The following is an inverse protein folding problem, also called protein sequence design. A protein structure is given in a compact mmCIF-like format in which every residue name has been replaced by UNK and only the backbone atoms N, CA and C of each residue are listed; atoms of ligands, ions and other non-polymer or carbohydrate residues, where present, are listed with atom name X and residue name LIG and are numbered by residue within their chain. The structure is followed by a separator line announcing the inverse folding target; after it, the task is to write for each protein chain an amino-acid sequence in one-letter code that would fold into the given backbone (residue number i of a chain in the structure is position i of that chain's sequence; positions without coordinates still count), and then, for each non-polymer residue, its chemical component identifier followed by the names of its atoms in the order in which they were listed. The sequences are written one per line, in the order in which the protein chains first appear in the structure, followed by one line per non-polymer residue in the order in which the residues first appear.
data_IF_176976502826
#
_entry.id   IF_176976502826
#
_cell.length_a   1.000
_cell.length_b   1.000
_cell.length_c   1.000
_cell.angle_alpha   90.00
_cell.angle_beta   90.00
_cell.angle_gamma   90.00
#
_symmetry.space_group_name_H-M   'P 1'
#
loop_
_entity.id
_entity.type
_entity.pdbx_description
1 polymer ?
#
# COMPACT_ATOMS: atom_id res chain seq x y z
N UNK A 1 4.39 5.77 25.33
CA UNK A 1 5.80 5.24 24.45
C UNK A 1 5.13 3.67 24.92
N UNK A 2 4.23 2.37 24.48
CA UNK A 2 3.88 1.02 24.49
C UNK A 2 5.04 0.27 24.55
N UNK A 3 5.25 -0.37 25.71
CA UNK A 3 6.74 -1.19 25.96
C UNK A 3 6.81 -2.47 24.90
N UNK A 4 7.35 -2.54 23.89
CA UNK A 4 7.23 -3.38 23.27
C UNK A 4 8.24 -4.42 24.32
N UNK A 5 9.22 -4.85 24.96
CA UNK A 5 9.64 -5.38 25.97
C UNK A 5 8.90 -6.05 26.84
N UNK A 6 7.43 -5.61 27.10
CA UNK A 6 6.53 -6.19 28.07
C UNK A 6 5.88 -8.20 27.52
N UNK A 7 6.00 -7.94 25.71
CA UNK A 7 5.01 -8.89 25.15
C UNK A 7 6.39 -10.29 25.38
N UNK A 8 7.34 -9.83 24.78
CA UNK A 8 8.42 -11.05 24.66
C UNK A 8 8.38 -11.95 26.17
N UNK A 9 8.66 -11.16 27.57
CA UNK A 9 8.84 -11.32 29.00
C UNK A 9 7.27 -12.46 29.15
N UNK A 10 6.59 -12.06 28.84
CA UNK A 10 5.39 -13.17 28.82
C UNK A 10 5.25 -14.72 28.24
N UNK A 11 6.16 -14.24 27.29
CA UNK A 11 6.71 -15.52 26.52
C UNK A 11 7.47 -16.65 26.98
N UNK A 12 8.52 -15.62 27.72
CA UNK A 12 9.11 -16.37 28.42
C UNK A 12 9.39 -17.00 29.75
N UNK A 13 8.09 -16.04 30.79
CA UNK A 13 7.39 -16.53 31.84
C UNK A 13 6.51 -17.53 31.61
N UNK A 14 5.86 -18.12 30.43
CA UNK A 14 5.40 -19.70 30.11
C UNK A 14 6.07 -20.53 29.70
N UNK A 15 7.20 -20.38 29.61
CA UNK A 15 8.44 -21.54 29.38
C UNK A 15 8.45 -22.07 30.64
N UNK A 16 9.49 -23.47 30.35
CA UNK A 16 9.99 -24.33 31.19
C UNK A 16 11.04 -23.29 32.34
N UNK A 17 10.81 -23.38 33.29
CA UNK A 17 11.93 -22.66 34.91
C UNK A 17 13.38 -22.18 34.00
N UNK A 18 13.89 -23.59 33.72
CA UNK A 18 15.25 -23.87 33.29
C UNK A 18 15.49 -22.78 32.15
N UNK A 19 14.81 -22.49 30.80
CA UNK A 19 14.72 -21.82 29.76
C UNK A 19 14.36 -20.33 30.09
N UNK A 20 13.97 -20.27 31.28
CA UNK A 20 13.57 -18.61 31.38
C UNK A 20 14.66 -17.95 31.62
N UNK A 21 15.76 -18.58 32.77
CA UNK A 21 16.93 -18.14 32.85
C UNK A 21 17.63 -17.97 32.09
N UNK A 22 17.99 -19.24 31.25
CA UNK A 22 18.86 -19.10 30.16
C UNK A 22 18.52 -17.44 29.13
N UNK A 23 17.40 -17.48 28.79
CA UNK A 23 16.89 -16.45 28.02
C UNK A 23 17.02 -15.24 28.62
N UNK A 24 16.53 -14.39 30.00
CA UNK A 24 17.30 -13.58 30.47
C UNK A 24 17.85 -13.07 31.12
N UNK A 25 19.34 -14.11 30.82
CA UNK A 25 20.62 -13.61 30.39
C UNK A 25 21.36 -13.72 29.02
N UNK A 26 20.45 -13.80 28.03
CA UNK A 26 20.89 -13.83 26.64
C UNK A 26 21.31 -12.70 26.29
N UNK A 27 22.14 -12.23 25.84
CA UNK A 27 22.72 -10.74 24.93
C UNK A 27 21.71 -10.56 23.91
N UNK A 28 20.99 -11.38 22.89
CA UNK A 28 20.13 -11.50 21.55
C UNK A 28 19.24 -11.63 22.13
N UNK A 29 18.63 -11.21 23.12
CA UNK A 29 17.03 -12.01 23.55
C UNK A 29 16.30 -10.93 22.90
N UNK A 30 16.52 -9.77 22.40
CA UNK A 30 15.15 -9.03 21.22
C UNK A 30 15.79 -9.53 20.11
N UNK A 31 16.50 -9.99 19.60
CA UNK A 31 16.45 -10.72 18.19
C UNK A 31 16.09 -12.36 18.28
N UNK A 32 15.68 -12.92 19.21
CA UNK A 32 14.92 -13.94 19.33
C UNK A 32 13.69 -13.90 18.37
N UNK A 33 13.94 -15.29 17.01
CA UNK A 33 12.48 -15.29 16.30
C UNK A 33 11.79 -15.96 17.03
N UNK A 34 12.43 -17.44 17.12
CA UNK A 34 11.52 -18.72 17.16
C UNK A 34 11.90 -19.73 18.50
N UNK A 35 11.43 -20.12 19.24
CA UNK A 35 12.15 -21.40 20.03
C UNK A 35 11.27 -22.43 19.73
N UNK A 36 12.23 -23.50 19.40
CA UNK A 36 11.57 -25.09 19.41
C UNK A 36 12.16 -26.31 20.62
N UNK A 37 11.40 -26.72 20.97
CA UNK A 37 10.80 -27.55 22.16
C UNK A 37 10.23 -29.11 21.90
N UNK A 38 11.51 -29.73 21.21
CA UNK A 38 10.65 -31.19 20.58
C UNK A 38 10.91 -32.15 22.00
N UNK A 39 10.18 -33.16 21.88
CA UNK A 39 10.03 -34.32 23.00
C UNK A 39 11.63 -34.71 23.04
N UNK A 40 12.35 -34.94 23.67
CA UNK A 40 13.41 -35.95 23.77
C UNK A 40 14.84 -35.29 22.99
N UNK A 41 14.37 -33.65 22.44
CA UNK A 41 15.54 -33.09 22.10
C UNK A 41 16.06 -32.00 22.78
N UNK A 42 17.18 -31.50 22.73
CA UNK A 42 17.82 -30.12 23.40
C UNK A 42 16.73 -29.07 23.03
N UNK A 43 16.19 -28.39 23.78
CA UNK A 43 15.17 -27.24 23.10
C UNK A 43 16.62 -25.87 22.52
N UNK A 44 15.97 -26.04 21.06
CA UNK A 44 16.73 -24.92 20.18
C UNK A 44 16.07 -23.14 20.43
N UNK A 45 16.86 -22.48 20.48
CA UNK A 45 16.46 -21.06 19.52
C UNK A 45 16.67 -20.47 18.85
N UNK A 46 16.21 -19.95 17.53
CA UNK A 46 16.21 -19.48 16.38
C UNK A 46 16.44 -18.08 16.66
N UNK A 47 17.77 -16.77 16.41
CA UNK A 47 17.86 -15.63 16.10
C UNK A 47 17.83 -15.26 15.25
N UNK A 48 18.68 -14.07 14.96
CA UNK A 48 18.61 -13.38 12.76
C UNK A 48 20.35 -13.51 13.20
N UNK A 49 21.12 -13.91 13.69
CA UNK A 49 22.51 -13.91 13.81
C UNK A 49 22.61 -15.70 13.59
N UNK A 50 21.51 -16.33 14.14
CA UNK A 50 21.39 -17.99 13.65
C UNK A 50 21.26 -18.58 14.65
N UNK A 51 21.22 -20.38 15.00
CA UNK A 51 20.59 -21.10 15.77
C UNK A 51 21.22 -21.56 17.09
N UNK A 52 20.55 -21.63 18.00
CA UNK A 52 21.07 -21.99 19.18
C UNK A 52 20.90 -22.80 19.82
N UNK A 53 21.49 -23.55 20.82
CA UNK A 53 20.77 -24.65 22.18
C UNK A 53 20.58 -23.38 23.07
N UNK A 54 19.48 -23.44 24.07
CA UNK A 54 19.28 -22.68 24.91
C UNK A 54 19.99 -23.64 26.04
N UNK A 55 20.01 -25.08 25.99
CA UNK A 55 20.44 -26.15 27.53
C UNK A 55 21.01 -27.20 27.29
N UNK A 56 21.72 -27.67 27.53
CA UNK A 56 21.71 -29.00 27.56
C UNK A 56 20.98 -29.96 27.89
N UNK A 57 20.08 -29.91 29.09
CA UNK A 57 18.60 -30.65 29.13
C UNK A 57 17.78 -30.64 27.86
N UNK A 58 17.38 -32.21 27.89
CA UNK A 58 16.35 -32.86 26.94
C UNK A 58 15.11 -32.41 27.25
N UNK A 59 14.35 -31.67 26.50
CA UNK A 59 12.63 -31.60 26.48
C UNK A 59 11.93 -33.11 27.23
N UNK A 60 11.36 -32.95 28.29
CA UNK A 60 10.48 -34.03 29.07
C UNK A 60 8.98 -33.77 28.78
N UNK A 61 8.24 -35.14 28.42
CA UNK A 61 6.93 -34.73 28.72
C UNK A 61 6.37 -33.80 29.74
N UNK A 62 6.75 -33.14 30.96
CA UNK A 62 6.76 -32.66 31.75
C UNK A 62 6.88 -30.82 31.75
N UNK A 63 8.11 -30.79 30.53
CA UNK A 63 8.21 -29.37 30.13
C UNK A 63 6.95 -29.07 29.06
N UNK A 64 6.82 -29.92 28.25
CA UNK A 64 5.63 -29.49 26.94
C UNK A 64 3.91 -29.54 28.05
N UNK A 65 4.21 -30.35 28.43
CA UNK A 65 2.67 -30.05 29.26
C UNK A 65 2.80 -28.89 30.57
N UNK A 66 3.85 -28.96 31.34
CA UNK A 66 4.09 -27.11 31.47
C UNK A 66 3.65 -25.93 31.06
N UNK A 67 4.32 -26.14 29.52
CA UNK A 67 3.79 -24.64 28.74
C UNK A 67 2.13 -24.90 28.14
N UNK A 68 1.96 -26.61 27.66
CA UNK A 68 0.47 -26.75 27.44
C UNK A 68 -0.77 -26.05 28.28
N UNK A 69 -0.62 -26.43 29.54
CA UNK A 69 -1.34 -26.19 30.50
C UNK A 69 -1.57 -24.07 30.83
N UNK A 70 -0.68 -23.63 29.96
CA UNK A 70 0.02 -22.19 30.30
C UNK A 70 -0.70 -21.28 29.47
N UNK A 71 -0.82 -21.89 28.21
CA UNK A 71 -1.57 -21.45 27.16
C UNK A 71 -2.71 -21.43 26.45
N UNK A 72 -3.14 -20.83 25.71
CA UNK A 72 -4.82 -20.97 25.22
C UNK A 72 -5.05 -22.16 24.81
N UNK A 73 -6.06 -22.71 24.29
CA UNK A 73 -6.30 -24.42 23.54
C UNK A 73 -6.04 -24.02 22.62
N UNK A 74 -5.30 -25.32 22.21
CA UNK A 74 -4.85 -25.51 20.50
C UNK A 74 -6.35 -25.27 19.89
N UNK A 75 -5.96 -24.16 18.47
CA UNK A 75 -7.19 -24.37 17.62
C UNK A 75 -7.28 -25.90 16.81
N UNK A 76 -8.22 -26.37 15.80
CA UNK A 76 -7.92 -27.03 14.73
C UNK A 76 -6.70 -27.10 14.09
N UNK A 77 -6.03 -26.07 13.74
CA UNK A 77 -4.68 -25.86 12.98
C UNK A 77 -3.78 -26.12 13.47
N UNK A 78 -3.91 -26.52 15.01
CA UNK A 78 -2.60 -26.60 15.68
C UNK A 78 -1.65 -25.72 15.77
N UNK A 79 -2.73 -24.14 16.98
CA UNK A 79 -2.42 -22.70 16.66
C UNK A 79 -2.72 -22.67 18.12
N UNK A 80 -1.75 -21.90 18.91
CA UNK A 80 -2.38 -21.34 20.37
C UNK A 80 -1.81 -19.99 20.25
N UNK A 81 -1.98 -19.40 21.26
CA UNK A 81 -1.51 -17.61 21.55
C UNK A 81 -1.48 -17.48 23.12
N UNK A 82 -0.39 -16.26 23.50
CA UNK A 82 -0.63 -15.84 24.76
C UNK A 82 -1.84 -15.08 24.98
N UNK A 83 -2.11 -14.34 25.76
CA UNK A 83 -3.13 -13.78 25.89
C UNK A 83 -2.44 -12.00 26.05
N UNK A 84 -3.02 -11.02 24.72
CA UNK A 84 -2.63 -9.67 24.67
C UNK A 84 -1.19 -9.71 24.15
N UNK A 85 -0.97 -10.79 23.56
CA UNK A 85 0.17 -10.83 22.67
C UNK A 85 0.24 -11.42 21.07
N UNK A 86 1.28 -10.73 20.19
CA UNK A 86 1.22 -11.37 19.27
C UNK A 86 1.84 -12.79 19.25
N UNK A 87 2.58 -13.11 20.07
CA UNK A 87 3.30 -14.82 20.23
C UNK A 87 2.02 -15.48 19.11
N UNK A 88 2.86 -16.65 18.97
CA UNK A 88 2.16 -18.22 17.65
C UNK A 88 2.77 -19.04 18.85
N UNK A 89 2.27 -20.21 18.69
CA UNK A 89 2.55 -21.09 19.37
C UNK A 89 1.91 -21.94 18.70
N UNK A 90 2.97 -22.94 17.91
CA UNK A 90 2.01 -24.72 17.24
C UNK A 90 2.82 -25.32 17.27
N UNK A 91 1.57 -26.42 17.89
CA UNK A 91 2.04 -27.65 18.45
C UNK A 91 2.51 -28.75 17.07
N UNK A 92 2.70 -29.87 17.49
CA UNK A 92 3.28 -31.29 17.07
C UNK A 92 2.60 -32.19 17.75
N UNK A 93 1.82 -33.26 16.82
CA UNK A 93 1.43 -34.64 17.61
C UNK A 93 1.86 -35.34 17.09
N UNK A 94 1.70 -36.21 18.00
CA UNK A 94 2.05 -37.84 17.62
C UNK A 94 0.55 -38.37 17.15
N UNK A 95 0.86 -39.71 16.86
CA UNK A 95 -0.20 -40.89 16.08
C UNK A 95 -1.41 -40.76 17.06
N UNK A 96 -1.24 -40.94 18.38
CA UNK A 96 -2.12 -40.35 19.40
C UNK A 96 -2.70 -39.39 19.74
N UNK A 97 -2.45 -38.26 18.83
CA UNK A 97 -2.77 -37.06 18.68
C UNK A 97 -2.15 -36.16 20.18
N UNK A 98 -1.04 -36.58 21.17
CA UNK A 98 -0.39 -36.11 22.06
C UNK A 98 0.53 -35.40 21.77
N UNK A 99 0.76 -34.13 22.26
CA UNK A 99 1.48 -33.01 21.74
C UNK A 99 3.18 -33.24 22.53
N UNK A 100 3.69 -33.48 21.08
CA UNK A 100 5.09 -33.64 21.56
C UNK A 100 6.30 -32.85 20.56
N UNK A 101 6.07 -31.63 20.41
CA UNK A 101 6.44 -30.15 19.88
C UNK A 101 6.35 -29.42 20.07
N UNK A 102 6.43 -28.12 20.51
CA UNK A 102 5.98 -26.74 20.77
C UNK A 102 7.05 -25.80 20.05
N UNK A 103 6.79 -25.17 18.75
CA UNK A 103 7.26 -24.07 18.09
C UNK A 103 6.70 -22.80 18.78
N UNK A 104 7.33 -22.22 19.52
CA UNK A 104 7.14 -20.52 19.92
C UNK A 104 7.55 -19.74 18.89
N UNK A 105 6.72 -18.90 18.21
CA UNK A 105 6.91 -17.48 17.61
C UNK A 105 6.90 -16.59 17.68
N UNK A 106 8.23 -15.74 18.21
CA UNK A 106 8.10 -14.57 18.42
C UNK A 106 7.34 -13.06 17.49
N UNK A 107 6.27 -12.80 18.13
CA UNK A 107 5.26 -11.93 17.70
C UNK A 107 6.00 -10.26 17.98
N UNK A 108 6.26 -9.84 16.96
CA UNK A 108 6.71 -8.32 17.63
C UNK A 108 5.19 -7.40 16.77
N UNK A 109 5.01 -6.05 17.33
CA UNK A 109 4.31 -4.95 17.21
C UNK A 109 5.56 -3.77 16.62
N UNK A 110 5.38 -3.14 15.35
CA UNK A 110 5.99 -2.41 14.80
C UNK A 110 5.19 -1.11 14.89
N UNK A 111 5.53 0.70 15.27
CA UNK A 111 4.70 1.36 15.63
C UNK A 111 5.58 2.08 14.82
N UNK A 112 4.97 3.45 14.15
CA UNK A 112 5.46 4.27 13.17
C UNK A 112 4.81 4.47 11.93
N UNK A 113 4.72 3.57 11.25
CA UNK A 113 4.57 3.07 9.95
C UNK A 113 3.03 4.26 9.31
N UNK A 114 2.50 4.59 10.06
CA UNK A 114 1.35 4.71 9.82
C UNK A 114 1.31 6.30 9.16
N UNK A 115 2.20 6.99 9.70
CA UNK A 115 2.71 8.31 9.55
C UNK A 115 2.55 8.44 7.38
N UNK A 116 2.95 7.30 6.91
CA UNK A 116 3.09 7.43 5.11
C UNK A 116 1.81 7.75 4.85
N UNK A 117 0.73 6.88 5.40
CA UNK A 117 -0.53 7.01 4.55
C UNK A 117 -1.85 7.57 5.87
N UNK A 118 -1.43 8.32 6.95
CA UNK A 118 -1.98 9.32 7.57
C UNK A 118 -3.26 10.06 6.73
N UNK A 119 -2.96 10.87 5.78
CA UNK A 119 -3.71 11.43 4.82
C UNK A 119 -4.60 10.90 4.00
N UNK A 120 -4.84 8.93 3.51
CA UNK A 120 -5.24 8.49 2.83
C UNK A 120 -6.58 7.98 4.11
N UNK A 121 -6.02 7.76 4.99
CA UNK A 121 -7.20 7.18 6.52
C UNK A 121 -8.32 8.38 6.16
N UNK A 122 -7.47 10.04 6.07
CA UNK A 122 -8.06 10.52 6.55
C UNK A 122 -9.22 10.76 5.21
N UNK A 123 -9.24 10.78 4.22
CA UNK A 123 -10.07 10.82 2.95
C UNK A 123 -11.33 9.82 3.32
N UNK A 124 -11.46 8.65 3.92
CA UNK A 124 -12.41 7.97 4.23
C UNK A 124 -12.53 6.79 3.28
N UNK A 125 -11.95 6.91 2.47
CA UNK A 125 -11.63 5.66 1.22
C UNK A 125 -11.48 4.70 1.24
N UNK A 126 -12.47 3.27 1.18
CA UNK A 126 -11.26 1.79 1.19
C UNK A 126 -10.03 1.75 0.84
N UNK A 127 -9.25 1.34 1.37
CA UNK A 127 -8.07 1.00 0.69
C UNK A 127 -7.85 -0.69 0.88
N UNK A 128 -6.82 -1.29 -0.10
CA UNK A 128 -6.86 -2.55 -0.53
C UNK A 128 -5.20 -2.35 -0.46
N UNK A 129 -4.59 -3.45 0.49
CA UNK A 129 -3.03 -3.23 0.87
C UNK A 129 -2.34 -4.51 -0.32
N UNK A 130 -1.51 -4.27 -1.02
CA UNK A 130 -1.22 -5.84 -2.39
C UNK A 130 0.49 -5.53 -1.38
N UNK A 131 1.32 -6.98 -1.68
CA UNK A 131 2.35 -7.15 -1.61
C UNK A 131 2.42 -8.21 -1.20
N UNK A 132 4.37 -8.74 -1.48
CA UNK A 132 4.64 -9.82 -1.22
C UNK A 132 4.41 -10.37 0.05
N UNK A 133 4.74 -12.18 0.61
CA UNK A 133 4.51 -12.57 2.18
C UNK A 133 5.47 -11.68 2.67
N UNK A 134 5.58 -11.47 3.79
CA UNK A 134 6.57 -11.07 4.66
C UNK A 134 7.18 -9.25 4.51
N UNK A 135 6.21 -8.53 4.13
CA UNK A 135 6.53 -7.32 3.32
C UNK A 135 6.15 -6.74 4.91
N UNK A 136 5.43 -6.91 5.75
CA UNK A 136 5.11 -5.99 6.61
C UNK A 136 3.18 -5.54 6.37
N UNK A 137 2.40 -6.28 5.94
CA UNK A 137 0.88 -5.87 5.35
C UNK A 137 0.13 -5.84 6.47
N UNK A 138 0.55 -7.32 7.52
CA UNK A 138 -0.06 -7.06 8.73
C UNK A 138 -0.04 -6.52 9.85
N UNK A 139 1.67 -5.81 9.64
CA UNK A 139 2.02 -4.60 10.43
C UNK A 139 1.32 -3.57 10.60
N UNK A 140 1.34 -2.76 9.17
CA UNK A 140 0.75 -2.00 8.44
C UNK A 140 -1.03 -1.90 8.50
N UNK A 141 -1.46 -3.22 8.41
CA UNK A 141 -3.35 -2.79 8.75
C UNK A 141 -3.30 -2.87 10.33
N UNK A 142 -2.47 -3.64 11.50
CA UNK A 142 -2.72 -3.10 12.82
C UNK A 142 -2.46 -2.09 12.99
N UNK A 143 -1.59 -1.19 12.84
CA UNK A 143 -1.30 0.34 12.90
C UNK A 143 -2.73 1.00 12.02
N UNK A 144 -3.07 0.94 11.10
CA UNK A 144 -4.48 1.21 11.15
C UNK A 144 -5.33 1.10 11.68
N UNK A 145 -5.44 -0.12 11.80
CA UNK A 145 -7.08 -0.41 13.25
C UNK A 145 -7.11 0.36 14.41
N UNK A 146 -5.59 0.58 15.29
CA UNK A 146 -5.16 1.53 16.02
C UNK A 146 -5.73 2.66 15.64
N UNK A 147 -4.88 3.32 15.16
CA UNK A 147 -5.38 4.70 14.42
C UNK A 147 -6.53 5.09 14.09
N UNK A 148 -7.60 4.27 13.28
CA UNK A 148 -8.91 4.16 13.13
C UNK A 148 -9.62 4.54 14.26
N UNK A 149 -9.55 3.67 15.12
CA UNK A 149 -10.37 3.15 16.65
C UNK A 149 -9.69 4.27 17.73
N UNK A 150 -8.67 4.78 17.75
CA UNK A 150 -7.80 5.43 18.90
C UNK A 150 -7.80 7.04 18.71
N UNK A 151 -7.20 7.25 17.25
CA UNK A 151 -7.05 8.59 16.97
C UNK A 151 -8.41 9.56 16.31
N UNK A 152 -9.05 8.47 15.77
CA UNK A 152 -10.11 8.67 14.90
C UNK A 152 -11.25 8.62 15.18
N UNK A 153 -11.28 7.75 16.59
CA UNK A 153 -12.49 7.63 17.21
C UNK A 153 -13.58 6.85 16.17
N UNK A 154 -13.21 5.91 15.37
CA UNK A 154 -14.23 5.28 14.36
C UNK A 154 -14.59 3.85 15.41
N UNK A 155 -15.66 3.54 15.10
CA UNK A 155 -16.18 1.99 15.43
C UNK A 155 -15.46 1.26 14.44
N UNK A 156 -14.58 0.71 14.55
CA UNK A 156 -13.21 -0.54 14.06
C UNK A 156 -13.98 -1.72 13.83
N UNK A 157 -14.21 -2.72 12.82
CA UNK A 157 -14.27 -4.30 13.32
C UNK A 157 -13.14 -4.70 12.37
N UNK A 158 -13.03 -5.40 13.14
CA UNK A 158 -11.60 -6.43 12.37
C UNK A 158 -12.02 -7.93 12.43
N UNK A 159 -12.04 -8.20 11.09
CA UNK A 159 -11.95 -9.55 10.80
C UNK A 159 -10.79 -10.80 10.60
N UNK A 160 -10.26 -11.13 11.68
CA UNK A 160 -9.12 -11.85 11.70
C UNK A 160 -9.06 -12.94 11.49
N UNK A 161 -8.93 -13.89 10.27
CA UNK A 161 -8.93 -15.21 9.72
C UNK A 161 -7.73 -15.77 10.74
N UNK A 162 -6.58 -15.34 10.15
CA UNK A 162 -5.40 -15.72 10.46
C UNK A 162 -4.88 -16.07 11.81
N UNK A 163 -5.62 -14.77 13.16
CA UNK A 163 -5.37 -14.32 14.51
C UNK A 163 -3.90 -13.52 13.70
N UNK A 164 -3.42 -13.03 12.83
CA UNK A 164 -2.41 -12.17 12.61
C UNK A 164 -2.21 -10.85 13.16
N UNK A 165 -3.42 -10.09 13.55
CA UNK A 165 -3.84 -8.91 13.70
C UNK A 165 -3.88 -8.99 14.68
N UNK A 166 -4.36 -9.54 15.71
CA UNK A 166 -4.96 -9.70 16.93
C UNK A 166 -4.29 -10.70 17.79
N UNK A 167 -3.68 -11.52 17.43
CA UNK A 167 -3.39 -12.60 17.65
C UNK A 167 -4.21 -13.77 18.08
N UNK A 168 -3.00 -14.92 18.13
CA UNK A 168 -4.29 -16.35 18.12
C UNK A 168 -4.96 -16.53 19.62
N UNK A 169 -5.22 -15.27 20.78
CA UNK A 169 -5.41 -16.02 22.20
C UNK A 169 -7.00 -14.84 22.15
N UNK A 170 -7.81 -15.69 23.37
CA UNK A 170 -9.02 -14.61 23.29
C UNK A 170 -9.52 -13.08 23.44
N UNK A 171 -8.10 -12.94 24.39
CA UNK A 171 -8.10 -11.58 24.73
C UNK A 171 -6.62 -10.97 23.47
N UNK A 172 -7.62 -9.93 22.44
CA UNK A 172 -6.69 -9.63 21.81
C UNK A 172 -5.47 -8.89 21.72
N UNK A 173 -4.14 -8.42 21.44
CA UNK A 173 -2.95 -7.39 21.38
C UNK A 173 -3.32 -6.04 21.67
N UNK A 174 -2.99 -5.50 22.06
CA UNK A 174 -3.50 -4.02 22.24
C UNK A 174 -2.73 -3.38 21.22
N UNK A 175 -2.31 -3.29 20.46
CA UNK A 175 -1.18 -3.19 19.16
C UNK A 175 -3.34 -2.77 17.97
N UNK A 176 -4.38 -3.62 18.50
CA UNK A 176 -5.45 -2.83 17.80
C UNK A 176 -5.71 -1.73 18.59
N UNK A 177 -5.83 -1.25 19.50
CA UNK A 177 -6.54 0.09 20.09
C UNK A 177 -8.20 -0.41 20.75
N UNK A 178 -8.64 0.52 20.39
CA UNK A 178 -10.13 0.00 21.11
C UNK A 178 -10.82 -0.92 19.55
N UNK A 179 -10.16 -1.26 18.63
CA UNK A 179 -11.34 -1.77 17.53
C UNK A 179 -11.34 -3.13 18.11
N UNK A 180 -12.21 -3.39 17.32
CA UNK A 180 -13.35 -4.33 18.07
C UNK A 180 -12.73 -6.16 17.41
N UNK A 181 -12.38 -7.25 17.69
CA UNK A 181 -12.09 -8.73 16.83
C UNK A 181 -12.88 -9.15 16.84
N UNK A 182 -13.46 -9.90 15.50
CA UNK A 182 -14.38 -10.83 15.12
C UNK A 182 -13.33 -12.26 14.86
N UNK A 183 -13.27 -13.57 15.67
CA UNK A 183 -12.42 -14.25 14.88
C UNK A 183 -13.66 -15.36 14.04
N UNK A 184 -12.34 -15.61 12.65
CA UNK A 184 -13.46 -16.66 11.93
C UNK A 184 -12.64 -18.11 12.28
N UNK A 185 -13.73 -19.24 12.59
CA UNK A 185 -13.78 -20.47 13.54
C UNK A 185 -13.23 -21.13 12.03
N UNK A 186 -13.63 -20.90 10.59
CA UNK A 186 -12.67 -21.53 9.71
C UNK A 186 -12.54 -20.59 8.31
N UNK A 187 -11.99 -20.60 7.65
CA UNK A 187 -11.20 -20.10 6.42
C UNK A 187 -12.77 -19.59 5.65
N UNK A 188 -13.75 -20.73 5.30
CA UNK A 188 -13.77 -21.09 4.70
C UNK A 188 -15.83 -19.86 4.91
N UNK A 189 -15.46 -19.63 6.37
CA UNK A 189 -17.00 -18.52 6.96
C UNK A 189 -16.47 -17.50 6.86
N UNK A 190 -15.45 -16.80 6.24
CA UNK A 190 -15.23 -15.58 6.34
C UNK A 190 -15.95 -14.76 6.08
N UNK A 191 -16.64 -14.97 4.98
CA UNK A 191 -17.65 -14.22 4.27
C UNK A 191 -18.85 -14.14 4.80
N UNK A 192 -19.53 -14.91 5.29
CA UNK A 192 -20.53 -14.71 6.41
C UNK A 192 -19.95 -13.80 7.67
N UNK A 193 -19.12 -13.86 8.36
CA UNK A 193 -18.42 -13.00 9.86
C UNK A 193 -18.47 -11.48 8.68
N UNK A 194 -18.29 -11.44 7.64
CA UNK A 194 -18.34 -10.06 6.80
C UNK A 194 -19.11 -9.45 6.57
N UNK A 195 -20.40 -10.25 6.79
CA UNK A 195 -21.51 -9.84 6.47
C UNK A 195 -22.30 -9.56 7.63
N UNK A 196 -22.36 -10.46 9.01
CA UNK A 196 -22.06 -10.68 10.03
C UNK A 196 -21.90 -9.26 11.06
N UNK A 197 -20.97 -9.30 10.71
CA UNK A 197 -19.75 -7.19 11.07
C UNK A 197 -20.95 -6.37 10.86
N UNK A 198 -21.49 -6.30 9.43
CA UNK A 198 -21.83 -5.15 9.59
C UNK A 198 -23.63 -5.09 9.75
N UNK A 199 -24.33 -6.24 9.59
CA UNK A 199 -25.66 -6.42 10.25
C UNK A 199 -25.66 -6.40 11.76
N UNK A 200 -24.79 -6.85 12.90
CA UNK A 200 -25.05 -6.95 13.63
C UNK A 200 -23.84 -5.80 14.83
N UNK A 201 -23.11 -5.22 14.09
CA UNK A 201 -21.90 -4.20 15.08
C UNK A 201 -22.27 -2.78 14.55
N UNK A 202 -22.66 -2.66 13.23
CA UNK A 202 -22.63 -1.56 12.76
C UNK A 202 -21.33 -0.57 12.70
N UNK A 203 -20.29 -0.99 12.28
CA UNK A 203 -19.33 -0.57 12.31
C UNK A 203 -18.98 0.31 10.79
N UNK A 204 -17.82 1.67 11.42
CA UNK A 204 -17.86 2.54 10.44
C UNK A 204 -16.87 2.08 9.13
N UNK A 205 -16.06 1.57 9.54
CA UNK A 205 -14.93 0.80 9.23
C UNK A 205 -15.15 -0.95 9.40
N UNK A 206 -14.59 -1.90 8.45
CA UNK A 206 -14.00 -2.87 8.27
C UNK A 206 -12.63 -3.41 8.08
N UNK A 207 -12.14 -3.58 9.13
CA UNK A 207 -10.63 -4.21 8.31
C UNK A 207 -10.87 -6.14 8.47
N UNK A 208 -10.28 -6.53 7.17
CA UNK A 208 -10.18 -7.97 6.62
C UNK A 208 -8.74 -8.39 6.26
N UNK A 209 -8.20 -9.26 7.16
CA UNK A 209 -6.92 -9.63 7.24
C UNK A 209 -5.98 -10.06 5.77
N UNK A 210 -7.30 -10.91 4.86
CA UNK A 210 -7.00 -11.24 3.75
C UNK A 210 -8.69 -11.60 2.71
N UNK A 211 -8.25 -10.86 1.65
CA UNK A 211 -9.68 -11.42 0.98
C UNK A 211 -8.71 -11.96 -0.38
N UNK A 212 -9.42 -13.66 -0.11
CA UNK A 212 -8.84 -14.89 -1.71
C UNK A 212 -9.66 -15.19 -2.61
N UNK A 213 -11.13 -15.49 -1.84
CA UNK A 213 -11.95 -16.31 -2.83
C UNK A 213 -13.14 -14.64 -3.27
N UNK A 214 -13.85 -15.80 -4.31
CA UNK A 214 -14.77 -14.83 -4.95
C UNK A 214 -16.29 -14.81 -3.58
N UNK A 215 -16.51 -15.59 -3.08
CA UNK A 215 -17.25 -14.89 -1.65
C UNK A 215 -17.17 -14.35 -1.33
N UNK A 216 -15.94 -14.06 -0.65
CA UNK A 216 -15.39 -12.95 -0.08
C UNK A 216 -15.62 -11.15 -0.31
N UNK A 217 -14.92 -11.78 -1.88
CA UNK A 217 -15.08 -10.23 -2.96
C UNK A 217 -16.50 -10.16 -3.23
N UNK A 218 -17.56 -10.95 -3.11
CA UNK A 218 -18.90 -10.80 -3.33
C UNK A 218 -19.34 -10.05 -2.07
N UNK A 219 -18.81 -10.18 -0.63
CA UNK A 219 -19.30 -10.29 0.38
C UNK A 219 -18.73 -8.30 0.75
N UNK A 220 -17.13 -8.36 0.25
CA UNK A 220 -16.43 -6.63 0.26
C UNK A 220 -17.38 -5.53 -0.79
N UNK A 221 -17.85 -6.11 -2.01
CA UNK A 221 -18.71 -5.35 -2.30
C UNK A 221 -19.61 -5.16 -1.81
N UNK A 222 -20.68 -5.74 -1.64
CA UNK A 222 -22.27 -5.58 -0.64
C UNK A 222 -21.89 -4.70 0.66
N UNK A 223 -20.56 -5.21 1.32
CA UNK A 223 -20.53 -3.87 2.51
C UNK A 223 -19.85 -2.37 1.84
N UNK A 224 -18.66 -2.42 0.58
CA UNK A 224 -18.69 -1.37 0.51
C UNK A 224 -20.10 -0.12 -0.60
N UNK A 225 -21.03 -1.25 -0.56
CA UNK A 225 -22.44 -0.42 -1.62
C UNK A 225 -23.27 -0.19 -0.03
N UNK A 226 -23.20 -0.72 0.96
CA UNK A 226 -24.00 0.12 2.32
C UNK A 226 -22.83 1.37 2.71
N UNK A 227 -21.74 1.31 2.17
CA UNK A 227 -21.37 2.81 2.81
C UNK A 227 -19.97 2.95 3.75
N UNK A 228 -19.70 1.74 4.23
CA UNK A 228 -18.88 0.90 5.28
C UNK A 228 -17.48 1.19 4.34
N UNK A 229 -16.55 1.89 5.38
CA UNK A 229 -15.18 1.85 4.72
C UNK A 229 -14.56 0.52 4.87
N UNK A 230 -13.75 -0.15 4.16
CA UNK A 230 -13.16 -1.50 4.09
C UNK A 230 -11.98 -1.00 3.81
N UNK A 231 -10.96 -1.37 4.39
CA UNK A 231 -9.55 -1.63 4.10
C UNK A 231 -9.11 -3.31 4.50
N UNK A 232 -8.20 -3.73 3.89
CA UNK A 232 -8.33 -5.33 3.44
C UNK A 232 -6.31 -5.32 2.99
N UNK A 233 -6.41 -6.67 2.88
CA UNK A 233 -5.60 -7.32 2.10
C UNK A 233 -5.92 -8.16 0.70
N UNK A 234 -5.14 -8.45 0.00
CA UNK A 234 -5.18 -9.88 -1.12
C UNK A 234 -3.92 -10.23 -1.60
N UNK A 235 -4.04 -11.24 -1.91
CA UNK A 235 -2.74 -11.81 -2.62
C UNK A 235 -2.62 -11.29 -3.92
N UNK A 236 -1.48 -11.27 -4.13
CA UNK A 236 -0.88 -9.83 -4.99
C UNK A 236 -0.11 -9.34 -5.00
N UNK A 237 0.82 -8.84 -5.88
CA UNK A 237 2.13 -7.58 -5.60
C UNK A 237 1.76 -6.48 -6.26
N UNK A 238 0.77 -6.46 -6.95
CA UNK A 238 0.60 -4.83 -7.87
C UNK A 238 -1.03 -5.07 -8.23
N UNK A 239 -1.58 -3.75 -8.86
CA UNK A 239 -2.62 -3.46 -9.75
C UNK A 239 -3.05 -4.55 -10.57
N UNK A 240 -2.02 -4.38 -11.17
CA UNK A 240 -1.91 -5.34 -12.48
C UNK A 240 -2.36 -6.64 -12.56
N UNK A 241 -1.74 -7.29 -11.06
CA UNK A 241 -1.86 -9.03 -10.89
C UNK A 241 -3.39 -9.68 -10.27
N UNK A 242 -3.82 -7.82 -9.71
CA UNK A 242 -5.32 -8.04 -9.72
C UNK A 242 -6.10 -7.91 -10.75
N UNK A 243 -6.15 -7.45 -11.95
CA UNK A 243 -6.52 -6.66 -12.98
C UNK A 243 -6.55 -8.58 -14.14
N UNK A 244 -5.55 -9.20 -13.93
CA UNK A 244 -5.51 -10.48 -14.21
C UNK A 244 -5.84 -11.69 -13.61
N UNK A 245 -6.43 -11.45 -12.81
CA UNK A 245 -7.16 -12.80 -11.55
C UNK A 245 -8.57 -12.35 -10.84
N UNK A 246 -9.38 -13.40 -12.21
CA UNK A 246 -11.02 -13.30 -12.42
C UNK A 246 -11.32 -12.96 -10.60
N UNK A 247 -11.47 -14.20 -10.40
CA UNK A 247 -11.87 -13.42 -8.60
C UNK A 247 -11.50 -12.33 -8.40
N UNK A 248 -10.37 -11.86 -8.20
CA UNK A 248 -10.13 -10.96 -7.44
C UNK A 248 -10.30 -9.52 -8.67
N UNK A 249 -10.21 -9.31 -9.30
CA UNK A 249 -10.73 -8.46 -10.45
C UNK A 249 -12.05 -7.65 -10.24
N UNK A 250 -13.20 -8.67 -9.29
CA UNK A 250 -14.37 -7.21 -9.15
C UNK A 250 -13.81 -6.64 -8.06
N UNK A 251 -12.84 -6.89 -7.17
CA UNK A 251 -12.97 -5.62 -5.94
C UNK A 251 -12.35 -3.95 -6.60
N UNK A 252 -11.87 -4.02 -7.85
CA UNK A 252 -11.58 -2.95 -8.84
C UNK A 252 -12.45 -2.55 -9.66
N UNK A 253 -13.72 -3.24 -9.68
CA UNK A 253 -14.71 -2.87 -10.28
C UNK A 253 -15.11 -4.08 -11.66
N UNK A 254 -14.21 -5.43 -11.56
CA UNK A 254 -14.79 -6.58 -12.44
C UNK A 254 -14.29 -5.65 -14.13
N UNK A 255 -14.05 -6.77 -14.75
CA UNK A 255 -13.48 -6.75 -16.25
C UNK A 255 -14.44 -7.61 -17.20
N UNK A 256 -14.76 -6.59 -17.95
CA UNK A 256 -15.13 -7.57 -19.22
C UNK A 256 -15.33 -6.79 -20.73
N UNK A 257 -14.83 -7.68 -21.54
CA UNK A 257 -14.84 -7.46 -22.91
C UNK A 257 -16.13 -6.49 -23.38
N UNK A 258 -16.56 -5.62 -24.09
CA UNK A 258 -17.48 -5.07 -24.84
C UNK A 258 -16.74 -5.09 -26.22
N UNK A 259 -17.94 -5.15 -26.85
CA UNK A 259 -18.05 -5.13 -27.87
C UNK A 259 -18.56 -3.88 -28.84
N UNK A 260 -17.79 -2.75 -29.45
CA UNK A 260 -18.03 -1.85 -30.03
C UNK A 260 -18.81 -1.85 -31.39
N UNK A 261 -19.55 -1.24 -31.61
CA UNK A 261 -20.02 -0.79 -33.27
C UNK A 261 -19.09 -0.06 -33.77
N UNK A 262 -18.90 -0.31 -35.76
CA UNK A 262 -17.67 0.10 -36.44
C UNK A 262 -17.31 1.74 -36.38
N UNK A 263 -18.41 2.89 -36.13
CA UNK A 263 -18.71 3.99 -36.03
C UNK A 263 -17.84 3.72 -34.90
N UNK A 264 -18.05 3.65 -33.74
CA UNK A 264 -17.27 4.07 -32.17
C UNK A 264 -15.89 3.63 -32.10
N UNK A 265 -15.81 2.14 -32.61
CA UNK A 265 -14.47 2.22 -32.71
C UNK A 265 -13.34 2.77 -33.76
N UNK A 266 -14.17 2.99 -34.74
CA UNK A 266 -13.35 4.34 -35.58
C UNK A 266 -13.14 5.63 -34.49
N UNK A 267 -14.55 5.98 -34.14
CA UNK A 267 -14.05 7.38 -33.21
C UNK A 267 -12.94 7.04 -31.92
N UNK A 268 -12.95 6.17 -31.06
CA UNK A 268 -12.15 5.97 -30.78
C UNK A 268 -10.89 5.70 -30.81
N UNK A 269 -10.74 5.38 -31.91
CA UNK A 269 -9.53 5.06 -32.52
C UNK A 269 -8.94 3.46 -32.20
N UNK A 270 -9.95 2.44 -31.83
CA UNK A 270 -9.90 1.00 -30.99
C UNK A 270 -9.71 -0.20 -31.91
N UNK A 271 -9.54 -1.19 -31.12
CA UNK A 271 -10.50 -1.97 -31.64
C UNK A 271 -11.87 -2.43 -31.38
N UNK A 272 -12.41 -3.21 -32.26
CA UNK A 272 -14.04 -3.42 -31.91
C UNK A 272 -14.30 -3.83 -30.38
N UNK A 273 -13.28 -5.42 -30.22
CA UNK A 273 -13.55 -5.43 -28.68
C UNK A 273 -12.28 -5.38 -27.95
N UNK A 274 -12.82 -3.91 -26.62
CA UNK A 274 -11.70 -3.50 -25.84
C UNK A 274 -12.49 -4.69 -24.20
N UNK A 275 -11.16 -4.23 -23.39
CA UNK A 275 -11.24 -4.34 -21.64
C UNK A 275 -12.24 -2.84 -21.86
N UNK A 276 -13.11 -3.20 -20.80
CA UNK A 276 -13.87 -2.10 -19.91
C UNK A 276 -13.85 -2.39 -18.55
N UNK A 277 -13.71 -1.72 -17.61
CA UNK A 277 -14.48 -1.96 -15.89
C UNK A 277 -15.80 -2.10 -16.51
N UNK A 278 -16.90 -2.99 -15.54
CA UNK A 278 -18.26 -3.30 -14.91
C UNK A 278 -18.54 -2.31 -14.18
N UNK A 279 -18.18 -2.37 -13.02
CA UNK A 279 -19.10 -1.11 -11.93
C UNK A 279 -17.70 -0.51 -11.41
N UNK A 280 -17.87 0.62 -10.36
CA UNK A 280 -17.27 1.07 -9.22
C UNK A 280 -16.31 0.23 -8.80
N UNK A 281 -15.07 0.45 -8.68
CA UNK A 281 -14.19 -0.63 -7.27
C UNK A 281 -14.77 -0.46 -5.88
N UNK A 282 -14.99 -1.27 -5.46
CA UNK A 282 -15.17 -1.47 -4.05
C UNK A 282 -13.87 -1.14 -3.14
N UNK A 283 -12.84 -1.08 -3.41
CA UNK A 283 -11.66 0.12 -2.77
C UNK A 283 -11.31 0.77 -3.59
N UNK A 284 -10.99 2.28 -3.30
CA UNK A 284 -10.82 3.49 -4.26
C UNK A 284 -9.64 3.28 -4.41
N UNK A 285 -8.39 3.12 -3.30
CA UNK A 285 -7.44 3.49 -3.05
C UNK A 285 -6.61 2.03 -2.68
N UNK A 286 -5.59 1.71 -4.10
CA UNK A 286 -4.44 0.74 -3.61
C UNK A 286 -3.38 1.38 -3.22
N UNK A 287 -2.60 0.13 -2.40
CA UNK A 287 -0.89 0.76 -1.64
C UNK A 287 -0.52 -0.89 -1.93
N UNK A 288 0.92 -0.51 -2.79
CA UNK A 288 1.44 -1.69 -3.36
C UNK A 288 2.35 -1.49 -2.07
N UNK A 289 2.99 -2.31 -1.52
CA UNK A 289 3.96 -2.14 -0.50
C UNK A 289 5.20 -3.10 -1.47
N UNK A 290 5.96 -2.66 -2.20
CA UNK A 290 7.44 -3.03 -2.83
C UNK A 290 8.30 -3.43 -1.94
N UNK A 291 8.42 -2.43 -0.80
CA UNK A 291 9.79 -3.14 0.30
C UNK A 291 9.29 -2.23 1.39
N UNK A 292 10.13 -2.59 2.33
CA UNK A 292 9.64 -1.76 3.86
C UNK A 292 9.63 -0.51 3.97
N UNK A 293 10.40 0.28 2.52
CA UNK A 293 10.58 2.08 3.00
C UNK A 293 10.17 2.68 1.56
N UNK A 294 9.53 1.45 0.95
CA UNK A 294 8.92 2.20 -0.41
C UNK A 294 7.92 1.64 -1.00
N UNK A 295 6.68 2.46 -0.77
CA UNK A 295 5.32 1.93 -1.11
C UNK A 295 4.48 2.80 -2.47
N UNK A 296 4.03 2.03 -3.53
CA UNK A 296 3.26 3.00 -4.33
C UNK A 296 1.66 2.81 -4.41
N UNK A 297 1.30 3.89 -4.37
CA UNK A 297 -0.14 4.69 -3.91
C UNK A 297 -1.16 4.78 -5.09
N UNK A 298 -1.98 4.02 -5.60
CA UNK A 298 -3.16 4.78 -6.15
C UNK A 298 -3.94 5.21 -5.59
N UNK A 299 -3.91 6.38 -5.59
CA UNK A 299 -5.31 7.44 -4.90
C UNK A 299 -6.34 7.14 -5.76
N UNK A 300 -6.35 6.97 -6.77
CA UNK A 300 -7.86 6.87 -7.72
C UNK A 300 -7.66 5.23 -8.79
N UNK A 301 -7.93 4.19 -8.07
CA UNK A 301 -7.86 2.82 -8.47
C UNK A 301 -8.96 3.17 -9.99
N UNK A 302 -10.23 3.79 -10.02
CA UNK A 302 -10.90 3.81 -10.94
C UNK A 302 -10.03 4.02 -12.19
N UNK A 303 -9.48 5.21 -12.13
CA UNK A 303 -8.67 6.08 -13.66
C UNK A 303 -7.69 5.36 -13.83
N UNK A 304 -6.72 4.49 -12.68
CA UNK A 304 -5.19 3.61 -13.20
C UNK A 304 -5.71 2.47 -13.85
N UNK A 305 -6.68 1.39 -13.39
CA UNK A 305 -7.43 0.78 -13.96
C UNK A 305 -7.67 0.92 -15.36
N UNK A 306 -8.82 1.94 -15.67
CA UNK A 306 -9.10 2.48 -17.30
C UNK A 306 -8.17 3.11 -17.53
N UNK A 307 -7.03 3.21 -17.37
CA UNK A 307 -5.77 3.82 -18.09
C UNK A 307 -4.96 2.56 -18.35
N UNK A 308 -4.91 1.48 -17.59
CA UNK A 308 -4.39 -0.19 -17.84
C UNK A 308 -5.23 -0.67 -18.79
N UNK A 309 -6.47 -0.49 -18.63
CA UNK A 309 -7.03 -1.40 -19.26
C UNK A 309 -7.14 -0.86 -21.09
N UNK A 310 -6.75 0.63 -20.78
CA UNK A 310 -6.02 1.16 -22.35
C UNK A 310 -4.77 0.97 -23.13
N UNK A 311 -3.85 -0.06 -22.19
CA UNK A 311 -2.45 0.52 -22.69
C UNK A 311 -1.77 1.32 -22.16
N UNK A 312 -2.73 2.02 -21.38
CA UNK A 312 -1.68 3.88 -20.82
C UNK A 312 -0.98 3.14 -20.00
N UNK A 313 0.03 3.90 -19.20
CA UNK A 313 0.66 4.32 -18.30
C UNK A 313 -0.31 4.60 -17.17
N UNK A 314 -0.56 4.10 -15.73
CA UNK A 314 -1.06 4.94 -15.01
C UNK A 314 -0.17 5.86 -14.32
N UNK A 315 -0.35 6.65 -13.30
CA UNK A 315 0.64 7.40 -12.68
C UNK A 315 0.33 7.45 -11.03
N UNK A 316 1.15 6.63 -10.26
CA UNK A 316 1.40 6.10 -9.14
C UNK A 316 1.64 6.80 -7.95
N UNK A 317 1.57 7.27 -7.17
CA UNK A 317 2.71 8.27 -6.15
C UNK A 317 3.90 7.21 -5.37
N UNK A 318 5.02 7.48 -5.78
CA UNK A 318 5.96 6.45 -4.83
C UNK A 318 6.16 7.08 -3.42
N UNK A 319 5.79 6.63 -1.91
CA UNK A 319 5.86 7.21 -1.07
C UNK A 319 7.56 6.37 -0.78
N UNK A 320 8.80 7.07 -0.54
CA UNK A 320 9.74 6.42 0.22
C UNK A 320 9.73 7.05 1.99
N UNK A 321 10.41 5.94 3.16
CA UNK A 321 10.49 6.97 3.80
C UNK A 321 11.67 5.94 4.33
N UNK A 322 12.43 6.62 5.87
CA UNK A 322 13.25 6.18 6.54
C UNK A 322 12.68 6.56 8.10
N UNK A 323 12.68 5.61 9.02
CA UNK A 323 12.91 5.68 10.12
C UNK A 323 13.29 7.13 10.70
N UNK A 324 14.41 7.75 10.00
CA UNK A 324 14.88 8.72 10.32
C UNK A 324 15.03 10.11 9.78
N UNK A 325 14.11 10.27 8.45
CA UNK A 325 13.72 11.29 7.54
C UNK A 325 12.28 11.22 7.06
N UNK A 326 11.83 12.44 6.72
CA UNK A 326 10.80 12.62 6.41
C UNK A 326 10.41 11.83 5.27
N UNK A 327 8.77 11.83 4.85
CA UNK A 327 8.23 10.48 3.88
C UNK A 327 8.67 12.13 2.69
N UNK A 328 9.24 11.03 1.95
CA UNK A 328 9.60 11.34 0.19
C UNK A 328 8.51 11.14 -0.16
N UNK A 329 7.83 11.87 -1.30
CA UNK A 329 6.90 11.52 -1.70
C UNK A 329 7.09 12.01 -3.67
N UNK A 330 7.28 11.06 -4.50
CA UNK A 330 7.14 10.80 -6.03
C UNK A 330 6.36 10.17 -6.96
N UNK A 331 6.04 11.05 -7.54
CA UNK A 331 5.02 10.90 -8.74
C UNK A 331 5.99 9.78 -10.02
N UNK A 332 5.42 8.80 -10.20
CA UNK A 332 6.17 7.22 -10.93
C UNK A 332 5.15 7.45 -11.77
N UNK A 333 5.61 7.18 -13.04
CA UNK A 333 4.79 6.14 -14.25
C UNK A 333 4.95 5.12 -13.87
N UNK A 334 4.04 4.00 -13.93
CA UNK A 334 3.81 2.73 -13.98
C UNK A 334 3.86 2.24 -14.76
N UNK A 335 4.34 1.30 -15.58
CA UNK A 335 4.25 0.78 -16.93
C UNK A 335 4.04 -0.78 -17.11
N UNK A 336 3.40 -1.46 -17.72
CA UNK A 336 2.71 -2.91 -18.00
C UNK A 336 3.83 -3.38 -18.25
N UNK A 337 4.27 -4.44 -17.50
CA UNK A 337 5.45 -5.26 -17.93
C UNK A 337 5.37 -6.24 -18.78
N UNK A 338 3.94 -6.61 -19.73
CA UNK A 338 4.07 -7.31 -20.44
C UNK A 338 3.59 -7.04 -21.92
N UNK A 339 4.07 -5.61 -22.52
CA UNK A 339 3.95 -4.90 -23.78
C UNK A 339 4.99 -5.60 -24.59
N UNK A 340 6.21 -6.87 -24.34
CA UNK A 340 6.93 -7.33 -25.12
C UNK A 340 6.37 -8.62 -26.24
N UNK A 341 5.36 -8.73 -25.93
CA UNK A 341 4.31 -10.25 -26.61
C UNK A 341 3.49 -9.47 -27.63
N UNK A 342 3.16 -8.10 -27.91
CA UNK A 342 1.94 -7.70 -28.80
C UNK A 342 2.70 -6.78 -29.37
N UNK A 343 3.54 -6.06 -30.27
CA UNK A 343 3.66 -5.56 -31.39
C UNK A 343 4.81 -5.77 -32.27
N UNK A 344 4.46 -6.61 -33.51
CA UNK A 344 4.97 -6.86 -34.63
C UNK A 344 3.87 -5.71 -35.74
N UNK A 345 3.66 -4.62 -35.61
CA UNK A 345 3.17 -4.18 -36.61
C UNK A 345 3.38 -2.68 -36.23
N UNK A 346 4.29 -1.81 -36.94
CA UNK A 346 4.85 -0.49 -36.96
C UNK A 346 3.43 0.55 -38.01
N UNK A 347 2.79 0.79 -36.66
CA UNK A 347 2.42 1.85 -37.43
C UNK A 347 3.19 3.20 -36.26
N UNK A 348 4.11 3.86 -36.99
CA UNK A 348 4.69 5.05 -36.43
C UNK A 348 3.70 6.40 -36.93
N UNK A 349 3.38 7.18 -35.82
CA UNK A 349 2.53 8.07 -35.39
C UNK A 349 3.37 9.06 -35.06
N UNK A 350 3.61 10.18 -36.01
CA UNK A 350 5.08 11.34 -35.56
C UNK A 350 4.81 12.03 -34.45
N UNK A 351 3.34 12.24 -34.28
CA UNK A 351 3.23 13.05 -32.84
C UNK A 351 3.53 12.79 -31.65
N UNK A 352 3.67 11.69 -31.28
CA UNK A 352 3.51 10.56 -29.62
C UNK A 352 5.43 10.56 -29.67
N UNK A 353 5.75 10.60 -30.57
CA UNK A 353 8.09 10.19 -30.41
C UNK A 353 8.34 11.63 -30.39
N UNK A 354 7.53 12.95 -30.57
CA UNK A 354 8.34 14.14 -30.43
C UNK A 354 8.05 14.52 -28.90
N UNK A 355 6.97 14.54 -28.12
CA UNK A 355 6.66 14.57 -26.53
C UNK A 355 7.68 13.05 -25.56
N UNK A 356 7.98 12.52 -26.35
CA UNK A 356 8.90 11.37 -25.35
C UNK A 356 10.51 12.10 -25.53
N UNK A 357 10.89 12.42 -26.62
CA UNK A 357 12.84 12.38 -27.00
C UNK A 357 12.93 13.75 -26.08
N UNK A 358 12.05 14.76 -25.38
CA UNK A 358 11.87 15.78 -24.91
C UNK A 358 12.01 15.59 -23.53
N UNK A 359 11.15 14.63 -23.17
CA UNK A 359 11.40 14.41 -21.43
C UNK A 359 12.70 13.68 -21.20
N UNK A 360 12.93 13.11 -21.89
CA UNK A 360 14.28 12.14 -21.79
C UNK A 360 15.76 12.82 -21.38
N UNK A 361 15.78 14.18 -22.38
CA UNK A 361 16.96 15.06 -22.52
C UNK A 361 16.91 15.80 -21.35
N UNK A 362 15.63 15.94 -20.78
CA UNK A 362 16.03 17.22 -19.53
C UNK A 362 16.19 16.09 -18.28
N UNK A 363 16.25 14.81 -17.92
CA UNK A 363 16.10 14.98 -16.89
C UNK A 363 18.06 14.40 -16.87
N UNK A 364 18.87 14.96 -17.57
CA UNK A 364 20.42 14.44 -18.01
C UNK A 364 20.83 15.63 -17.56
N UNK A 365 20.35 16.87 -17.83
CA UNK A 365 20.66 18.53 -18.01
C UNK A 365 20.22 19.14 -16.70
N UNK A 366 19.22 18.23 -15.76
CA UNK A 366 18.58 18.78 -14.68
C UNK A 366 19.99 19.46 -13.37
N UNK A 367 21.00 18.61 -12.93
CA UNK A 367 21.63 19.21 -12.23
C UNK A 367 22.46 20.28 -12.27
N UNK A 368 22.68 20.95 -13.06
CA UNK A 368 23.95 22.23 -13.40
C UNK A 368 22.91 23.63 -13.71
N UNK A 369 21.69 23.53 -14.55
CA UNK A 369 20.93 24.10 -14.67
C UNK A 369 19.58 24.97 -13.49
N UNK A 370 19.92 23.58 -12.39
CA UNK A 370 18.75 24.06 -11.55
C UNK A 370 19.24 24.80 -10.29
N UNK A 371 20.38 24.71 -9.99
CA UNK A 371 21.51 25.33 -9.16
C UNK A 371 21.55 27.14 -9.41
N UNK A 372 21.28 27.35 -11.04
CA UNK A 372 21.19 28.45 -11.39
C UNK A 372 20.16 29.39 -11.21
N UNK A 373 18.82 29.13 -11.44
CA UNK A 373 17.62 29.44 -11.46
C UNK A 373 17.00 30.12 -9.70
N UNK A 374 17.56 29.38 -8.82
CA UNK A 374 17.44 29.71 -7.86
C UNK A 374 17.71 31.12 -7.05
N UNK A 375 18.90 31.96 -7.96
CA UNK A 375 18.89 33.32 -7.42
C UNK A 375 18.46 34.59 -8.25
N UNK A 376 17.81 34.34 -9.54
CA UNK A 376 17.07 35.18 -10.59
C UNK A 376 15.52 34.76 -10.66
N UNK A 377 14.38 36.10 -11.11
CA UNK A 377 13.76 36.04 -10.82
C UNK A 377 13.06 35.17 -12.14
N UNK A 378 12.05 34.40 -11.96
CA UNK A 378 11.43 33.56 -13.00
C UNK A 378 10.70 34.57 -14.31
N UNK A 379 11.04 34.85 -15.17
CA UNK A 379 10.48 35.07 -16.14
C UNK A 379 9.24 33.92 -17.11
N UNK A 380 8.13 34.59 -17.21
CA UNK A 380 7.37 33.29 -17.72
C UNK A 380 6.61 34.21 -18.62
N UNK A 381 6.26 33.48 -19.77
CA UNK A 381 5.13 34.22 -21.24
C UNK A 381 3.69 33.35 -20.90
N UNK A 382 2.87 34.28 -20.04
CA UNK A 382 1.82 33.36 -20.46
C UNK A 382 0.80 33.19 -22.03
N UNK A 383 0.76 32.41 -21.98
CA UNK A 383 -0.15 32.02 -23.56
C UNK A 383 -1.31 31.43 -23.15
N UNK A 384 -2.57 32.07 -23.87
CA UNK A 384 -3.91 32.17 -23.45
C UNK A 384 -4.25 31.78 -21.80
N UNK A 385 -3.55 32.55 -20.93
CA UNK A 385 -3.73 32.45 -19.54
C UNK A 385 -3.98 34.32 -19.29
N UNK A 386 -5.08 34.40 -18.35
CA UNK A 386 -4.99 35.79 -17.63
C UNK A 386 -3.97 36.00 -16.80
N UNK A 387 -3.66 37.06 -16.58
CA UNK A 387 -2.55 37.63 -16.20
C UNK A 387 -2.96 37.78 -14.77
N UNK A 388 -3.71 37.85 -14.26
CA UNK A 388 -4.47 38.39 -12.82
C UNK A 388 -4.12 37.10 -11.83
N UNK A 389 -5.38 35.74 -12.59
CA UNK A 389 -5.21 34.23 -11.99
C UNK A 389 -3.47 34.03 -11.79
N UNK A 390 -2.84 34.03 -13.12
CA UNK A 390 -1.23 33.61 -12.67
C UNK A 390 -0.50 34.94 -11.45
N UNK A 391 -0.96 35.85 -11.73
CA UNK A 391 0.01 37.02 -10.51
C UNK A 391 -0.65 36.46 -9.19
N UNK A 392 -1.94 36.19 -9.27
CA UNK A 392 -2.65 35.56 -7.40
C UNK A 392 -1.56 34.51 -7.05
N UNK A 393 -2.10 33.42 -7.93
CA UNK A 393 -0.77 32.22 -7.66
C UNK A 393 0.77 32.30 -7.08
N UNK A 394 0.91 32.92 -8.21
CA UNK A 394 2.53 33.13 -8.20
C UNK A 394 3.37 34.09 -6.24
N UNK A 395 2.03 34.78 -6.47
CA UNK A 395 2.29 36.34 -4.74
C UNK A 395 1.65 34.58 -3.75
N UNK A 396 0.79 34.21 -3.87
CA UNK A 396 0.42 33.79 -2.52
C UNK A 396 1.62 32.46 -2.63
N UNK A 397 2.35 31.96 -3.34
CA UNK A 397 3.24 30.44 -3.13
C UNK A 397 4.79 31.51 -2.65
N UNK A 398 4.72 32.62 -3.03
CA UNK A 398 5.98 33.79 -1.92
C UNK A 398 7.09 33.39 -3.09
N UNK A 399 6.87 33.74 -4.43
CA UNK A 399 7.87 33.00 -5.99
C UNK A 399 8.21 34.28 -6.40
N UNK A 400 9.58 34.77 -6.38
CA UNK A 400 9.99 35.80 -7.37
C UNK A 400 9.59 35.63 -8.99
N UNK A 401 8.97 36.29 -9.10
CA UNK A 401 8.74 36.55 -10.98
C UNK A 401 8.43 37.44 -11.56
N UNK A 402 8.63 37.59 -13.07
CA UNK A 402 8.24 38.63 -14.22
C UNK A 402 7.51 37.88 -14.92
N UNK A 403 6.01 38.45 -15.30
CA UNK A 403 5.68 38.25 -16.61
C UNK A 403 6.43 39.33 -17.29
N UNK A 404 5.73 38.18 -18.72
CA UNK A 404 6.36 39.50 -20.23
C UNK A 404 5.42 39.15 -21.16
N UNK A 405 5.42 39.97 -21.93
CA UNK A 405 4.50 39.75 -23.15
C UNK A 405 5.60 39.43 -24.41
N UNK A 406 6.65 39.21 -24.16
CA UNK A 406 7.71 39.00 -25.70
C UNK A 406 8.22 37.97 -25.02
N UNK A 407 8.13 36.45 -26.37
CA UNK A 407 8.48 35.36 -26.02
C UNK A 407 10.40 34.89 -25.21
N UNK A 408 10.69 35.96 -26.58
CA UNK A 408 12.10 36.18 -26.72
C UNK A 408 13.08 36.67 -25.30
N UNK A 409 11.77 37.30 -24.78
CA UNK A 409 12.95 37.55 -22.90
C UNK A 409 12.01 36.27 -22.12
N UNK A 410 11.61 35.50 -22.49
CA UNK A 410 10.96 34.89 -21.37
C UNK A 410 11.85 33.50 -20.89
N UNK A 411 12.08 33.00 -19.71
CA UNK A 411 12.95 32.12 -19.27
C UNK A 411 11.74 30.81 -19.55
N UNK A 412 10.43 30.96 -19.47
CA UNK A 412 9.70 29.60 -20.06
C UNK A 412 8.23 30.22 -20.47
N UNK A 413 7.10 29.41 -21.00
CA UNK A 413 6.03 29.63 -21.49
C UNK A 413 5.08 28.71 -20.59
N UNK A 414 3.54 28.87 -20.53
CA UNK A 414 3.04 28.82 -19.72
C UNK A 414 1.99 28.88 -20.50
N UNK A 415 0.82 27.78 -21.29
CA UNK A 415 -0.48 28.22 -21.80
C UNK A 415 -1.41 26.76 -21.39
N UNK A 416 -2.68 27.45 -21.89
CA UNK A 416 -3.66 26.22 -22.62
C UNK A 416 -3.01 24.85 -23.10
N UNK A 417 -3.41 24.02 -22.76
CA UNK A 417 -3.09 22.98 -23.61
C UNK A 417 -3.71 22.95 -25.30
N UNK A 418 -4.63 23.07 -24.94
CA UNK A 418 -5.92 23.33 -25.83
C UNK A 418 -5.34 24.26 -27.42
N UNK A 419 -5.21 25.15 -26.87
CA UNK A 419 -4.52 26.92 -27.83
C UNK A 419 -2.70 26.55 -27.76
N UNK A 420 -2.17 25.88 -27.12
CA UNK A 420 -0.87 25.83 -27.39
C UNK A 420 -0.38 24.62 -28.25
N UNK A 421 -1.49 23.61 -28.94
CA UNK A 421 -1.58 22.53 -30.07
C UNK A 421 -1.85 23.09 -30.95
N UNK A 422 -2.47 24.34 -31.42
CA UNK A 422 -2.91 24.93 -32.68
C UNK A 422 -2.10 25.88 -33.25
N UNK A 423 -0.80 26.11 -31.89
CA UNK A 423 -0.28 27.18 -32.65
C UNK A 423 1.28 26.72 -33.29
N UNK A 424 1.39 26.35 -34.11
CA UNK A 424 2.74 25.82 -34.67
C UNK A 424 3.84 27.27 -34.76
N UNK A 425 3.39 28.02 -35.01
CA UNK A 425 4.58 29.36 -35.03
C UNK A 425 5.06 29.55 -33.72
N UNK A 426 4.47 29.58 -32.18
CA UNK A 426 4.78 29.85 -30.99
C UNK A 426 5.85 28.54 -30.50
N UNK A 427 4.97 27.02 -31.05
CA UNK A 427 6.14 25.96 -30.59
C UNK A 427 7.60 26.12 -31.23
N UNK A 428 7.38 26.30 -32.69
CA UNK A 428 8.84 26.40 -33.34
C UNK A 428 9.50 27.56 -33.11
N UNK A 429 9.29 28.46 -32.62
CA UNK A 429 9.67 30.10 -32.30
C UNK A 429 10.92 29.36 -30.86
N UNK A 430 9.78 29.09 -29.94
CA UNK A 430 9.88 28.47 -28.51
C UNK A 430 11.48 27.30 -28.79
N UNK A 431 11.17 26.19 -29.44
CA UNK A 431 11.84 25.47 -29.78
C UNK A 431 13.86 25.69 -30.67
N UNK A 432 13.37 26.81 -31.61
CA UNK A 432 14.48 27.70 -31.59
C UNK A 432 15.29 28.30 -30.44
N UNK A 433 14.80 28.86 -29.39
CA UNK A 433 15.35 29.44 -28.71
C UNK A 433 15.80 28.56 -26.98
N UNK A 434 15.35 27.18 -27.12
CA UNK A 434 15.52 26.63 -26.03
C UNK A 434 14.54 26.67 -24.92
N UNK A 435 13.53 27.64 -25.25
CA UNK A 435 12.68 27.86 -24.35
C UNK A 435 11.69 26.90 -23.84
N UNK A 436 11.29 25.70 -22.51
CA UNK A 436 10.53 25.07 -22.19
C UNK A 436 9.28 25.63 -22.35
N UNK A 437 7.97 24.95 -22.44
CA UNK A 437 6.68 25.01 -22.49
C UNK A 437 5.96 23.89 -21.67
N UNK A 438 4.95 24.56 -20.73
CA UNK A 438 4.26 24.08 -19.82
C UNK A 438 2.89 24.13 -20.46
N UNK A 439 2.49 22.91 -20.55
CA UNK A 439 0.29 22.95 -20.73
C UNK A 439 -0.13 22.90 -19.73
N UNK A 440 -0.86 23.41 -19.37
CA UNK A 440 -2.13 23.34 -18.20
C UNK A 440 -3.13 22.75 -18.89
N UNK A 441 -4.54 22.18 -18.57
CA UNK A 441 -5.16 21.63 -19.08
C UNK A 441 -6.43 22.27 -18.57
N UNK A 442 -6.56 22.92 -17.61
CA UNK A 442 -7.22 24.12 -16.87
C UNK A 442 -6.89 25.17 -16.16
N UNK A 443 -7.24 26.29 -15.86
CA UNK A 443 -6.60 27.48 -15.45
C UNK A 443 -7.13 27.09 -13.92
N UNK A 444 -6.56 26.48 -12.94
CA UNK A 444 -7.09 26.36 -11.43
C UNK A 444 -6.05 26.87 -10.69
N UNK A 445 -6.44 27.62 -9.77
CA UNK A 445 -5.31 27.63 -8.71
C UNK A 445 -4.28 26.65 -8.19
N UNK A 446 -5.35 24.98 -8.20
CA UNK A 446 -4.19 23.85 -7.85
C UNK A 446 -3.39 23.64 -9.03
N UNK A 447 -3.65 24.00 -10.34
CA UNK A 447 -2.64 23.22 -11.39
C UNK A 447 -1.55 24.14 -11.77
N UNK A 448 -2.50 25.50 -11.14
CA UNK A 448 -0.41 26.10 -11.17
C UNK A 448 -0.20 26.34 -10.31
N UNK A 449 -0.24 26.26 -9.26
CA UNK A 449 0.54 25.73 -8.18
C UNK A 449 1.34 24.66 -8.34
N UNK A 450 0.65 23.50 -8.27
CA UNK A 450 1.75 22.11 -8.57
C UNK A 450 2.80 22.71 -9.48
N UNK A 451 2.41 23.09 -10.94
CA UNK A 451 3.41 22.98 -11.76
C UNK A 451 4.47 23.88 -11.37
N UNK A 452 4.25 25.41 -10.93
CA UNK A 452 4.94 25.97 -9.92
C UNK A 452 6.14 25.49 -8.95
N UNK A 453 5.40 24.45 -7.95
CA UNK A 453 6.39 23.84 -7.59
C UNK A 453 6.76 23.18 -7.38
N UNK A 454 6.29 22.12 -8.82
CA UNK A 454 7.52 21.16 -9.50
C UNK A 454 8.84 22.13 -10.67
N UNK A 455 8.30 23.32 -11.00
CA UNK A 455 9.63 24.05 -11.33
C UNK A 455 10.87 24.68 -10.23
N UNK A 456 10.10 25.03 -9.22
CA UNK A 456 10.98 25.07 -7.79
C UNK A 456 11.34 24.27 -6.78
N UNK A 457 10.72 22.47 -7.10
CA UNK A 457 11.49 21.60 -6.39
C UNK A 457 12.65 20.65 -7.31
#
# INVERSE_FOLDING_TARGET
MMNVNNDLEKLIENLPFFLQEHLNQHANKDKLIEIVLDLGRRPEARFVSGTEYLSQKIISWQDIDYMTKRISKFSNENRAGIERTLHRISCIRNRQFLINGLTCRVGRAVFGTISVVRDLLESEKSILILGKPGVGKTTVIREIARVLADEMEKRVVIIDTSNEIAGDSDIPHSGIGRARRMQVAKTEYQHHVMIEAVENHMPQVIIIDEIGTELEVLAARTIAEKGVQLVGTTHGNCLENLIKNPPLSDLIGGIQYVTLSDDEAKRRGTQKSILERKAYPAFEIIIEINQQNSWTIHEDVKNSVDLFLRGNFAIGQVRQFSLVEKVKIKSKKLQNQNSSLITNHNVLNPLTSFYQNNWISMNQAKDEKLLRLKSKPLVIYPYSLSNNVLKEVLLKNGFKFVLTNEIRKASLIIGLKKHLKQNFKLTNLARQKNIPIYSLNQVSFYQVSKLIQFLYS
#
